data_IF_032035419567
#
_entry.id   IF_032035419567
#
_cell.length_a   1.000
_cell.length_b   1.000
_cell.length_c   1.000
_cell.angle_alpha   90.00
_cell.angle_beta   90.00
_cell.angle_gamma   90.00
#
_symmetry.space_group_name_H-M   'P 1'
#
loop_
_entity.id
_entity.type
_entity.pdbx_description
1 polymer ?
#
# COMPACT_ATOMS: atom_id res chain seq x y z
N UNK A 1 -5.18 70.17 -10.23
CA UNK A 1 -5.37 68.96 -11.11
C UNK A 1 -4.27 68.00 -11.29
N UNK A 2 -3.79 67.30 -10.71
CA UNK A 2 -2.47 66.13 -11.07
C UNK A 2 -2.41 65.68 -12.07
N UNK A 3 -2.36 65.79 -13.40
CA UNK A 3 -2.03 65.37 -14.83
C UNK A 3 -1.54 64.10 -14.33
N UNK A 4 -2.33 63.06 -14.13
CA UNK A 4 -2.10 61.65 -14.03
C UNK A 4 -1.24 61.35 -15.70
N UNK A 5 0.20 61.04 -15.45
CA UNK A 5 0.94 60.59 -16.48
C UNK A 5 0.48 59.67 -17.14
N UNK A 6 0.64 59.77 -18.61
CA UNK A 6 0.40 58.46 -19.22
C UNK A 6 0.64 57.35 -19.13
N UNK A 7 2.21 57.22 -18.64
CA UNK A 7 2.76 56.29 -18.14
C UNK A 7 2.18 55.67 -16.84
N UNK A 8 1.20 56.07 -15.84
CA UNK A 8 0.31 55.15 -15.14
C UNK A 8 -0.61 54.46 -15.80
N UNK A 9 -1.11 55.35 -16.61
CA UNK A 9 -2.71 55.04 -17.35
C UNK A 9 -2.09 53.58 -18.40
N UNK A 10 -1.23 53.26 -18.93
CA UNK A 10 -0.59 52.35 -19.51
C UNK A 10 -0.33 51.14 -18.69
N UNK A 11 0.71 51.11 -17.59
CA UNK A 11 0.97 50.39 -16.40
C UNK A 11 -0.10 50.06 -16.07
N UNK A 12 -1.44 50.33 -15.41
CA UNK A 12 -2.58 50.22 -15.06
C UNK A 12 -3.17 49.51 -16.18
N UNK A 13 -3.41 49.40 -17.04
CA UNK A 13 -4.01 48.76 -18.27
C UNK A 13 -3.18 47.45 -18.14
N UNK A 14 -1.62 47.61 -17.86
CA UNK A 14 -1.17 46.17 -18.10
C UNK A 14 -1.42 45.18 -17.02
N UNK A 15 -1.68 45.78 -15.78
CA UNK A 15 -1.91 45.20 -14.62
C UNK A 15 -2.87 44.93 -15.08
N UNK A 16 -4.03 45.12 -14.86
CA UNK A 16 -5.48 44.81 -15.29
C UNK A 16 -5.57 43.54 -16.56
N UNK A 17 -4.83 43.98 -17.41
CA UNK A 17 -4.65 42.41 -18.34
C UNK A 17 -4.11 41.12 -17.67
N UNK A 18 -2.61 41.61 -17.32
CA UNK A 18 -2.15 40.62 -16.80
C UNK A 18 -3.31 39.84 -15.21
N UNK A 19 -3.85 40.84 -15.02
CA UNK A 19 -4.60 40.15 -14.01
C UNK A 19 -5.88 39.26 -14.13
N UNK A 20 -6.53 39.74 -15.39
CA UNK A 20 -7.59 39.27 -16.20
C UNK A 20 -6.65 37.39 -16.72
N UNK A 21 -5.79 37.65 -17.42
CA UNK A 21 -4.89 36.45 -17.26
C UNK A 21 -4.69 35.21 -16.26
N UNK A 22 -4.22 35.69 -15.76
CA UNK A 22 -3.93 35.03 -13.84
C UNK A 22 -5.39 34.23 -13.71
N UNK A 23 -6.72 35.39 -13.74
CA UNK A 23 -7.94 34.56 -13.53
C UNK A 23 -8.36 33.53 -14.43
N UNK A 24 -8.35 33.41 -16.12
CA UNK A 24 -8.71 33.12 -16.81
C UNK A 24 -7.74 31.63 -16.79
N UNK A 25 -6.17 31.94 -16.37
CA UNK A 25 -5.67 30.75 -16.17
C UNK A 25 -5.93 30.02 -15.01
N UNK A 26 -6.59 30.36 -13.78
CA UNK A 26 -7.03 29.47 -12.71
C UNK A 26 -8.61 29.45 -12.96
N UNK A 27 -9.27 29.46 -14.07
CA UNK A 27 -10.61 29.30 -14.01
C UNK A 27 -10.79 27.25 -14.70
N UNK A 28 -11.59 26.73 -14.18
CA UNK A 28 -12.34 26.98 -12.84
C UNK A 28 -11.86 27.55 -11.41
N UNK A 29 -11.96 28.48 -10.94
CA UNK A 29 -11.26 28.86 -9.62
C UNK A 29 -10.61 27.74 -8.86
N UNK A 30 -9.80 27.12 -7.92
CA UNK A 30 -9.95 26.10 -7.09
C UNK A 30 -10.75 26.75 -5.92
N UNK A 31 -12.17 25.50 -5.95
CA UNK A 31 -12.87 25.77 -4.71
C UNK A 31 -11.97 24.47 -4.52
N UNK A 32 -12.13 24.62 -2.75
CA UNK A 32 -11.73 23.72 -1.55
C UNK A 32 -13.02 22.71 -1.92
N UNK A 33 -13.69 21.76 -2.02
CA UNK A 33 -14.67 20.90 -2.12
C UNK A 33 -14.94 20.61 -0.48
N UNK A 34 -14.50 20.94 0.37
CA UNK A 34 -14.46 20.56 2.09
C UNK A 34 -13.73 21.42 2.66
N UNK A 35 -14.36 21.65 3.86
CA UNK A 35 -13.05 22.11 4.70
C UNK A 35 -14.46 21.89 6.67
N UNK A 36 -13.09 22.45 7.23
CA UNK A 36 -13.82 21.77 8.86
C UNK A 36 -14.84 22.62 9.40
N UNK A 37 -15.17 23.27 8.65
CA UNK A 37 -16.47 24.69 9.51
C UNK A 37 -18.05 23.97 9.05
N UNK A 38 -18.16 23.24 7.80
CA UNK A 38 -19.41 22.35 7.43
C UNK A 38 -19.52 21.43 7.74
N UNK A 39 -19.20 20.68 9.15
CA UNK A 39 -19.23 19.74 9.93
C UNK A 39 -18.93 18.04 8.77
N UNK A 40 -18.95 16.88 10.02
CA UNK A 40 -18.60 15.53 9.64
C UNK A 40 -19.03 15.74 7.77
N UNK A 41 -18.43 15.20 6.97
CA UNK A 41 -18.65 15.01 5.25
C UNK A 41 -18.25 12.96 5.06
N UNK A 42 -17.65 12.32 6.54
CA UNK A 42 -17.35 10.91 6.24
C UNK A 42 -16.21 11.14 5.14
N UNK A 43 -16.03 9.92 4.19
CA UNK A 43 -14.93 9.78 3.81
C UNK A 43 -14.71 10.34 2.13
N UNK A 44 -15.53 11.65 2.31
CA UNK A 44 -15.96 12.53 0.76
C UNK A 44 -14.87 13.10 0.74
N UNK A 45 -13.84 13.82 1.58
CA UNK A 45 -12.18 14.76 1.61
C UNK A 45 -11.34 13.79 1.17
N UNK A 46 -11.34 12.14 1.56
CA UNK A 46 -10.11 11.41 0.93
C UNK A 46 -10.51 10.66 0.19
N UNK A 47 -11.93 10.55 -0.46
CA UNK A 47 -12.33 9.86 -1.89
C UNK A 47 -11.68 11.22 -3.00
N UNK A 48 -11.97 12.69 -2.70
CA UNK A 48 -11.49 13.70 -3.56
C UNK A 48 -9.83 13.64 -3.58
N UNK A 49 -9.41 13.36 -1.88
CA UNK A 49 -7.91 13.57 -2.63
C UNK A 49 -7.04 12.30 -3.29
N UNK A 50 -8.01 10.62 -3.38
CA UNK A 50 -7.69 9.62 -4.02
C UNK A 50 -7.48 10.32 -5.45
N UNK A 51 -8.73 10.92 -6.37
CA UNK A 51 -9.38 11.10 -7.36
C UNK A 51 -7.93 12.20 -7.82
N UNK A 52 -8.14 13.30 -6.81
CA UNK A 52 -6.75 14.18 -7.11
C UNK A 52 -5.52 13.46 -7.56
N UNK A 53 -4.81 12.14 -6.73
CA UNK A 53 -3.81 11.40 -7.02
C UNK A 53 -3.51 11.05 -7.86
N UNK A 54 -4.57 10.05 -8.26
CA UNK A 54 -5.01 9.60 -9.57
C UNK A 54 -4.71 10.06 -10.88
N UNK A 55 -5.18 11.23 -10.93
CA UNK A 55 -5.50 12.09 -11.81
C UNK A 55 -4.06 12.82 -12.36
N UNK A 56 -3.05 12.64 -11.47
CA UNK A 56 -1.61 13.03 -11.59
C UNK A 56 -0.78 11.71 -11.45
N UNK A 57 -1.99 10.83 -11.78
CA UNK A 57 -0.63 9.06 -12.14
C UNK A 57 0.13 8.85 -10.70
N UNK A 58 -0.26 9.44 -9.60
CA UNK A 58 0.32 9.32 -8.18
C UNK A 58 -0.39 7.97 -7.99
N UNK A 59 0.94 7.58 -6.76
CA UNK A 59 0.36 6.14 -5.94
C UNK A 59 -0.62 7.01 -4.50
N UNK A 60 -1.71 6.21 -3.83
CA UNK A 60 -2.21 6.92 -2.56
C UNK A 60 -2.26 5.97 -1.77
N UNK A 61 -1.89 5.78 -0.68
CA UNK A 61 -2.09 4.67 0.56
C UNK A 61 -2.72 5.44 1.96
N UNK A 62 -3.59 4.53 2.41
CA UNK A 62 -3.91 4.57 3.76
C UNK A 62 -3.22 4.77 4.88
N UNK A 63 -2.84 5.75 5.36
CA UNK A 63 -1.74 5.15 6.73
C UNK A 63 -2.37 4.85 7.74
N UNK A 64 -1.72 3.54 8.50
CA UNK A 64 -2.14 2.91 9.50
C UNK A 64 -3.88 3.09 9.98
N UNK A 65 -4.70 2.66 8.97
CA UNK A 65 -5.81 2.35 9.41
C UNK A 65 -6.38 1.78 10.61
N UNK A 66 -5.93 0.76 11.28
CA UNK A 66 -6.20 0.56 12.37
C UNK A 66 -5.18 1.07 13.60
N UNK A 67 -4.42 2.29 13.60
CA UNK A 67 -3.86 3.06 14.82
C UNK A 67 -4.95 4.13 15.34
N UNK A 68 -5.00 3.97 16.42
CA UNK A 68 -5.21 5.02 17.56
C UNK A 68 -4.68 5.83 17.52
N UNK A 69 -4.87 7.16 17.07
CA UNK A 69 -4.31 8.53 17.63
C UNK A 69 -4.62 8.54 18.64
N UNK A 70 -3.47 8.47 19.91
CA UNK A 70 -3.35 8.36 21.31
C UNK A 70 -4.20 7.74 21.63
N UNK A 71 -4.07 6.52 22.82
CA UNK A 71 -4.89 5.59 23.15
C UNK A 71 -6.16 6.44 24.67
N UNK A 72 -5.87 7.38 24.88
CA UNK A 72 -6.91 8.24 25.54
C UNK A 72 -6.94 9.76 25.00
N UNK A 73 -8.19 10.29 24.64
CA UNK A 73 -8.13 11.72 24.73
C UNK A 73 -7.03 12.26 24.88
N UNK A 74 -6.77 13.89 24.44
CA UNK A 74 -5.85 14.52 24.75
C UNK A 74 -6.72 16.15 25.02
N UNK A 75 -7.10 16.21 26.29
CA UNK A 75 -7.31 17.65 26.53
C UNK A 75 -6.64 19.07 26.28
N UNK A 76 -6.69 19.73 25.27
CA UNK A 76 -5.73 20.87 25.43
C UNK A 76 -6.88 21.82 25.56
N UNK A 77 -6.42 22.97 26.15
CA UNK A 77 -7.20 24.33 27.02
C UNK A 77 -8.87 23.98 26.63
N UNK A 78 -9.29 23.00 26.89
CA UNK A 78 -10.96 22.63 26.91
C UNK A 78 -11.30 21.96 25.58
N UNK A 79 -10.48 21.74 24.58
CA UNK A 79 -10.77 20.85 23.58
C UNK A 79 -10.48 19.21 23.40
N UNK A 80 -11.03 18.19 23.39
CA UNK A 80 -11.20 16.83 23.44
C UNK A 80 -10.17 16.99 22.03
N UNK A 81 -9.17 15.79 21.71
CA UNK A 81 -8.73 15.57 20.67
C UNK A 81 -8.59 14.27 20.68
N UNK A 82 -9.11 13.21 19.68
CA UNK A 82 -9.26 11.72 19.51
C UNK A 82 -9.05 11.67 17.94
N UNK A 83 -8.40 10.82 17.89
CA UNK A 83 -8.58 10.12 16.29
C UNK A 83 -8.89 8.77 16.44
N UNK A 84 -10.03 8.62 16.02
CA UNK A 84 -10.41 6.85 16.27
C UNK A 84 -9.62 6.23 15.18
N UNK A 85 -9.70 4.96 15.07
CA UNK A 85 -9.47 3.99 14.34
C UNK A 85 -10.20 4.17 12.86
N UNK A 86 -10.07 3.73 11.97
CA UNK A 86 -10.95 3.50 10.42
C UNK A 86 -10.39 2.90 9.27
N UNK A 87 -10.74 1.31 10.10
CA UNK A 87 -10.39 0.14 8.99
C UNK A 87 -11.86 0.09 7.97
N UNK A 88 -12.74 0.39 8.70
CA UNK A 88 -13.92 0.65 7.55
C UNK A 88 -14.01 1.51 6.75
N UNK A 89 -13.09 2.77 6.53
CA UNK A 89 -13.19 3.65 5.61
C UNK A 89 -12.38 3.04 3.73
N UNK A 90 -11.81 2.16 4.16
CA UNK A 90 -11.04 1.43 3.44
C UNK A 90 -12.19 0.76 2.33
N UNK A 91 -13.05 0.19 2.84
CA UNK A 91 -14.44 -0.61 2.26
C UNK A 91 -15.50 0.72 1.45
N UNK A 92 -15.68 2.26 2.33
CA UNK A 92 -16.41 2.93 1.77
C UNK A 92 -15.90 4.22 0.41
N UNK A 93 -14.17 3.86 0.59
CA UNK A 93 -13.45 4.44 -0.25
C UNK A 93 -13.28 3.62 -1.91
N UNK A 94 -12.57 3.98 -3.04
CA UNK A 94 -12.22 3.58 -4.19
C UNK A 94 -11.27 3.72 -5.04
N UNK A 95 -10.67 3.50 -5.63
CA UNK A 95 -9.15 3.55 -6.48
C UNK A 95 -8.26 4.33 -5.43
N UNK A 96 -7.57 3.88 -4.20
CA UNK A 96 -6.97 4.25 -3.68
C UNK A 96 -5.64 3.10 -4.31
N UNK A 97 -4.58 3.14 -3.80
CA UNK A 97 -3.78 2.06 -4.33
C UNK A 97 -3.46 0.99 -3.40
N UNK A 98 -3.29 1.63 -2.26
CA UNK A 98 -3.09 0.52 -1.37
C UNK A 98 -3.34 0.99 0.22
N UNK A 99 -3.02 0.50 1.66
CA UNK A 99 -3.13 0.61 3.21
C UNK A 99 -1.60 0.01 3.69
N UNK A 100 -1.50 1.16 5.04
CA UNK A 100 -0.19 0.35 5.82
C UNK A 100 -0.78 -1.08 6.25
N UNK A 101 0.03 -1.65 5.98
CA UNK A 101 -0.80 -3.41 7.45
C UNK A 101 0.37 -3.54 8.26
N UNK A 102 1.53 -3.22 8.25
CA UNK A 102 2.89 -2.95 9.91
C UNK A 102 2.71 -1.47 9.82
N UNK A 103 3.35 -1.22 11.06
CA UNK A 103 3.33 -1.81 12.37
C UNK A 103 1.60 -2.42 12.77
N UNK A 104 0.63 -1.72 12.54
CA UNK A 104 -0.69 -1.29 13.27
C UNK A 104 -1.36 -2.10 12.76
N UNK A 105 -1.79 -2.68 11.33
CA UNK A 105 -2.68 -2.73 10.44
C UNK A 105 -3.34 -4.53 9.78
N UNK A 106 -2.61 -5.01 11.38
CA UNK A 106 -3.04 -6.71 11.34
C UNK A 106 -3.72 -7.37 11.70
N UNK A 107 -4.58 -6.01 12.66
CA UNK A 107 -5.53 -7.07 13.74
C UNK A 107 -7.00 -6.96 12.84
N UNK A 108 -7.62 -6.52 12.06
CA UNK A 108 -8.83 -6.60 11.49
C UNK A 108 -8.47 -6.17 10.17
N UNK A 109 -7.84 -5.41 9.04
CA UNK A 109 -7.30 -5.44 8.04
C UNK A 109 -7.15 -6.92 7.01
N UNK A 110 -5.43 -6.65 7.71
CA UNK A 110 -4.67 -8.02 7.19
C UNK A 110 -4.96 -8.98 7.38
N UNK A 111 -6.09 -9.84 8.48
CA UNK A 111 -6.04 -10.85 9.00
C UNK A 111 -6.79 -11.94 7.60
N UNK A 112 -7.04 -12.71 7.61
CA UNK A 112 -8.01 -14.11 6.76
C UNK A 112 -8.81 -13.94 6.73
N UNK A 113 -9.87 -13.23 5.82
CA UNK A 113 -10.81 -12.99 5.61
C UNK A 113 -11.76 -11.51 6.13
N UNK A 114 -10.58 -10.47 6.54
CA UNK A 114 -10.40 -9.23 7.19
C UNK A 114 -10.73 -8.56 5.80
N UNK A 115 -10.75 -7.17 6.23
CA UNK A 115 -11.18 -6.04 5.22
C UNK A 115 -10.45 -6.02 3.95
N UNK A 116 -9.28 -6.34 4.43
CA UNK A 116 -8.66 -6.48 2.50
C UNK A 116 -8.83 -7.81 1.66
N UNK A 117 -9.12 -8.63 2.32
CA UNK A 117 -9.65 -10.19 1.54
C UNK A 117 -10.98 -9.35 1.14
N UNK A 118 -11.93 -8.76 2.03
CA UNK A 118 -12.96 -8.23 1.40
C UNK A 118 -13.21 -7.66 0.06
N UNK A 119 -11.98 -6.33 0.63
CA UNK A 119 -11.72 -5.55 -1.55
C UNK A 119 -11.27 -6.09 -1.98
N UNK A 120 -10.28 -7.86 -2.22
CA UNK A 120 -9.69 -7.75 -2.87
C UNK A 120 -10.66 -9.18 -3.68
N UNK A 121 -11.97 -9.36 -3.00
CA UNK A 121 -13.23 -10.22 -3.32
C UNK A 121 -13.79 -9.65 -3.84
N UNK A 122 -14.23 -7.72 -3.98
CA UNK A 122 -15.13 -6.95 -4.66
C UNK A 122 -14.50 -7.01 -5.49
N UNK A 123 -12.68 -6.63 -5.88
CA UNK A 123 -12.08 -6.59 -7.61
C UNK A 123 -12.09 -7.67 -8.17
N UNK A 124 -12.32 -8.92 -7.58
CA UNK A 124 -12.96 -10.01 -8.36
C UNK A 124 -14.21 -10.56 -8.88
N UNK A 125 -14.93 -9.75 -8.00
CA UNK A 125 -16.28 -9.95 -8.60
C UNK A 125 -16.67 -8.55 -9.53
N UNK A 126 -15.85 -7.71 -9.76
CA UNK A 126 -16.09 -6.36 -10.49
C UNK A 126 -16.50 -5.70 -10.01
N UNK A 127 -16.69 -5.80 -8.86
CA UNK A 127 -17.18 -4.30 -8.15
C UNK A 127 -16.27 -2.65 -7.99
N UNK A 128 -14.95 -3.89 -7.59
CA UNK A 128 -13.97 -2.65 -7.61
C UNK A 128 -13.28 -2.45 -9.08
N UNK A 129 -12.33 -1.65 -9.66
CA UNK A 129 -11.78 -1.83 -10.73
C UNK A 129 -10.33 -2.29 -10.91
N UNK A 130 -9.90 -1.85 -9.97
CA UNK A 130 -8.08 -2.19 -9.87
C UNK A 130 -8.47 -3.22 -8.02
N UNK A 131 -7.67 -4.14 -7.94
CA UNK A 131 -7.08 -4.37 -6.63
C UNK A 131 -6.63 -3.67 -5.86
N UNK A 132 -6.08 -4.08 -4.35
CA UNK A 132 -5.72 -2.97 -3.09
C UNK A 132 -4.22 -3.64 -3.02
N UNK A 133 -3.14 -2.82 -2.52
CA UNK A 133 -2.16 -3.46 -2.04
C UNK A 133 -1.57 -3.42 -0.69
N UNK A 134 -0.74 -3.99 0.15
CA UNK A 134 -0.68 -4.12 1.49
C UNK A 134 0.78 -3.03 1.39
N UNK A 135 0.93 -2.08 2.38
CA UNK A 135 1.75 -1.64 2.57
C UNK A 135 2.71 -1.20 3.84
N UNK A 136 4.07 -1.59 3.82
CA UNK A 136 4.85 -0.94 5.24
C UNK A 136 4.93 0.23 5.54
N UNK A 137 4.29 0.93 6.93
CA UNK A 137 4.77 2.07 7.14
C UNK A 137 5.65 1.87 8.92
N UNK A 138 6.48 2.51 8.70
CA UNK A 138 7.25 3.07 10.27
C UNK A 138 6.73 4.19 11.19
N UNK A 139 5.94 5.05 10.77
CA UNK A 139 5.67 6.51 11.23
C UNK A 139 7.27 7.14 12.27
N UNK A 140 7.94 6.68 11.63
CA UNK A 140 10.03 6.94 12.15
C UNK A 140 10.12 7.91 12.55
N UNK A 141 10.21 8.41 14.25
CA UNK A 141 10.14 9.70 14.87
C UNK A 141 11.60 9.84 14.99
N UNK A 142 12.32 8.63 16.09
CA UNK A 142 13.44 8.64 16.02
C UNK A 142 14.48 7.10 16.17
N UNK A 143 15.65 7.02 15.88
CA UNK A 143 16.53 5.74 16.26
C UNK A 143 15.45 5.31 17.78
N UNK A 144 15.50 3.57 17.92
CA UNK A 144 15.12 3.02 18.95
C UNK A 144 13.72 3.14 19.73
N UNK A 145 13.08 4.14 19.07
CA UNK A 145 11.48 5.10 19.56
C UNK A 145 10.30 3.76 19.91
N UNK A 146 10.14 3.38 20.88
CA UNK A 146 8.74 2.12 20.93
C UNK A 146 9.98 0.95 19.85
N UNK A 147 11.15 1.03 20.13
CA UNK A 147 11.71 -0.41 20.06
C UNK A 147 12.01 -0.65 18.26
N UNK A 148 11.50 0.59 17.55
CA UNK A 148 11.96 1.06 16.27
C UNK A 148 12.79 1.32 15.76
N UNK A 149 13.43 1.12 14.54
CA UNK A 149 14.85 1.23 13.32
C UNK A 149 14.04 1.43 12.13
N UNK A 150 15.15 2.57 11.41
CA UNK A 150 14.89 2.76 10.10
C UNK A 150 14.29 1.75 9.21
N UNK A 151 15.04 0.27 9.88
CA UNK A 151 15.12 -0.48 8.64
C UNK A 151 14.17 -1.29 9.07
N UNK A 152 13.43 -1.07 10.19
CA UNK A 152 12.85 -2.49 10.94
C UNK A 152 11.10 -2.55 10.15
N UNK A 153 10.90 -2.16 8.73
CA UNK A 153 10.01 -2.27 8.14
C UNK A 153 10.34 -2.16 6.78
N UNK A 154 10.37 -3.27 5.99
CA UNK A 154 10.95 -2.81 4.31
C UNK A 154 9.62 -3.35 3.62
N UNK A 155 9.63 -2.45 2.33
CA UNK A 155 8.63 -2.28 1.00
C UNK A 155 10.19 -3.00 0.18
N UNK A 156 10.09 -4.45 -0.11
CA UNK A 156 10.70 -5.14 -0.88
C UNK A 156 10.20 -5.13 -2.35
N UNK A 157 10.82 -4.22 -3.16
CA UNK A 157 10.00 -4.02 -4.58
C UNK A 157 10.64 -5.32 -5.59
N UNK A 158 9.92 -5.93 -6.32
CA UNK A 158 10.48 -6.75 -6.99
C UNK A 158 10.49 -6.24 -9.15
N UNK A 159 11.64 -5.78 -8.85
CA UNK A 159 12.08 -4.99 -10.08
C UNK A 159 12.62 -6.40 -10.98
N UNK A 160 12.74 -5.72 -12.79
CA UNK A 160 13.43 -6.72 -13.53
C UNK A 160 14.67 -5.82 -13.73
N UNK A 161 15.46 -6.40 -13.36
CA UNK A 161 17.27 -6.10 -13.42
C UNK A 161 17.50 -4.91 -14.69
N UNK A 162 17.36 -3.92 -14.38
CA UNK A 162 17.78 -3.26 -15.26
C UNK A 162 19.45 -2.80 -15.41
N UNK A 163 19.90 -2.68 -16.36
CA UNK A 163 21.16 -2.62 -16.34
C UNK A 163 22.07 -3.57 -16.11
N UNK A 164 23.59 -3.23 -15.39
CA UNK A 164 24.83 -4.19 -15.04
C UNK A 164 24.72 -5.44 -13.54
N UNK A 165 23.51 -4.65 -12.86
CA UNK A 165 23.59 -5.20 -11.39
C UNK A 165 24.34 -4.75 -10.66
N UNK A 166 25.26 -4.00 -11.04
CA UNK A 166 26.34 -3.48 -9.83
C UNK A 166 25.52 -2.69 -8.68
N UNK A 167 25.81 -3.08 -7.44
CA UNK A 167 25.34 -2.15 -6.09
C UNK A 167 25.77 -0.91 -6.52
N UNK A 168 24.80 -0.01 -6.48
CA UNK A 168 25.00 1.35 -6.48
C UNK A 168 24.49 1.88 -7.44
N UNK A 169 24.02 0.77 -8.74
CA UNK A 169 23.08 1.68 -9.81
C UNK A 169 21.77 2.08 -8.81
N UNK A 170 21.36 3.81 -9.27
CA UNK A 170 20.28 4.21 -8.92
C UNK A 170 19.18 3.75 -9.77
N UNK A 171 18.22 3.25 -9.01
CA UNK A 171 16.69 2.25 -9.41
C UNK A 171 15.78 3.61 -9.69
N UNK A 172 15.58 3.87 -10.95
CA UNK A 172 14.13 4.71 -11.20
C UNK A 172 13.20 4.80 -10.57
N UNK A 173 12.91 6.29 -9.68
CA UNK A 173 11.60 6.49 -8.95
C UNK A 173 10.33 6.37 -9.89
N UNK A 174 10.22 6.21 -10.94
CA UNK A 174 9.73 5.53 -11.92
C UNK A 174 8.92 4.55 -11.90
N UNK A 175 10.09 3.68 -12.22
CA UNK A 175 9.97 2.14 -12.12
C UNK A 175 9.73 1.39 -10.59
N UNK A 176 10.15 2.41 -9.30
CA UNK A 176 9.80 1.71 -8.21
C UNK A 176 8.16 2.55 -7.72
N UNK A 177 7.76 3.55 -8.66
CA UNK A 177 6.67 3.84 -8.44
C UNK A 177 5.53 3.31 -9.39
N UNK A 178 5.99 2.72 -10.47
CA UNK A 178 5.13 1.52 -10.90
C UNK A 178 4.96 -0.26 -10.77
N UNK A 179 6.22 -0.21 -9.78
CA UNK A 179 5.91 -1.73 -8.93
C UNK A 179 4.81 -1.20 -8.26
N UNK A 180 4.76 -0.51 -7.66
CA UNK A 180 3.89 0.15 -6.41
C UNK A 180 2.08 -0.29 -6.75
N UNK A 181 2.33 0.52 -7.90
CA UNK A 181 0.90 0.49 -8.32
C UNK A 181 0.69 -1.09 -9.52
N UNK A 182 1.54 -1.98 -9.78
CA UNK A 182 1.00 -3.01 -9.99
C UNK A 182 0.96 -4.09 -8.85
N UNK A 183 1.39 -3.74 -7.68
CA UNK A 183 1.82 -4.74 -6.57
C UNK A 183 2.51 -5.88 -7.05
N UNK A 184 3.68 -5.44 -7.56
CA UNK A 184 5.04 -5.68 -7.52
C UNK A 184 5.95 -6.30 -6.33
N UNK A 185 5.83 -6.04 -5.61
CA UNK A 185 5.97 -5.78 -3.88
C UNK A 185 5.59 -6.73 -3.13
N UNK A 186 6.44 -6.89 -1.41
CA UNK A 186 5.81 -7.73 -0.44
C UNK A 186 6.68 -6.68 0.33
N UNK A 187 5.59 -6.58 1.87
CA UNK A 187 6.06 -6.18 3.55
C UNK A 187 6.86 -7.05 3.81
N UNK A 188 8.26 -6.56 4.56
CA UNK A 188 8.96 -7.09 5.08
C UNK A 188 8.96 -6.48 6.89
N UNK A 189 8.56 -7.43 7.66
CA UNK A 189 9.52 -6.78 9.28
C UNK A 189 10.67 -7.72 9.86
N UNK A 190 11.73 -6.99 9.60
CA UNK A 190 12.91 -7.69 10.44
C UNK A 190 12.30 -7.99 11.79
N UNK A 191 12.77 -9.06 11.80
CA UNK A 191 13.25 -9.36 13.42
C UNK A 191 14.87 -9.21 13.93
N UNK A 192 14.92 -8.67 14.87
CA UNK A 192 15.96 -8.56 15.76
C UNK A 192 17.59 -9.33 15.21
N UNK A 193 17.31 -10.41 15.01
CA UNK A 193 18.40 -11.51 15.18
C UNK A 193 18.46 -12.23 13.79
N UNK A 194 17.34 -12.46 12.74
CA UNK A 194 16.89 -12.76 11.31
C UNK A 194 15.94 -12.53 10.82
N UNK A 195 15.85 -12.07 9.24
CA UNK A 195 15.30 -11.98 8.10
C UNK A 195 14.88 -12.90 6.99
N UNK A 196 13.39 -12.67 7.15
CA UNK A 196 12.78 -13.71 6.09
C UNK A 196 12.73 -13.51 4.74
N UNK A 197 13.09 -13.56 4.00
CA UNK A 197 13.40 -12.72 2.43
C UNK A 197 12.61 -13.68 1.40
N UNK A 198 11.44 -13.57 0.89
CA UNK A 198 10.65 -13.92 -0.23
C UNK A 198 11.35 -13.34 -1.77
N UNK A 199 11.90 -15.10 -2.10
CA UNK A 199 12.83 -14.59 -3.53
C UNK A 199 12.25 -15.12 -4.58
N UNK A 200 10.81 -16.48 -4.39
CA UNK A 200 9.61 -15.75 -5.48
C UNK A 200 8.46 -16.42 -5.01
N UNK A 201 7.33 -15.98 -5.11
CA UNK A 201 6.28 -16.34 -5.53
C UNK A 201 5.55 -16.17 -6.67
N UNK A 202 5.30 -17.19 -7.10
CA UNK A 202 4.88 -17.59 -8.59
C UNK A 202 3.52 -18.56 -8.99
N UNK A 203 2.70 -18.25 -9.59
CA UNK A 203 1.61 -19.29 -10.08
C UNK A 203 1.67 -19.45 -11.73
N UNK A 204 1.89 -21.08 -11.65
CA UNK A 204 1.75 -21.66 -12.80
C UNK A 204 0.52 -22.56 -13.24
N UNK A 205 0.32 -21.82 -14.50
CA UNK A 205 -0.71 -22.71 -15.31
C UNK A 205 -0.51 -23.39 -16.19
N UNK A 206 -1.54 -24.09 -17.17
CA UNK A 206 -0.92 -24.83 -18.49
C UNK A 206 -1.10 -23.62 -18.90
N UNK A 207 -1.65 -22.32 -19.48
CA UNK A 207 -1.43 -21.06 -20.08
C UNK A 207 -0.49 -19.97 -20.26
N UNK A 208 0.68 -20.10 -18.72
CA UNK A 208 1.67 -19.46 -18.04
C UNK A 208 2.01 -19.78 -16.80
N UNK A 209 2.99 -18.75 -16.45
CA UNK A 209 3.11 -17.67 -15.23
C UNK A 209 2.61 -16.52 -14.89
N UNK A 210 1.89 -15.98 -13.32
CA UNK A 210 1.54 -14.56 -13.20
C UNK A 210 2.64 -14.82 -12.07
N UNK A 211 3.20 -13.68 -11.62
CA UNK A 211 3.49 -13.44 -10.04
C UNK A 211 3.08 -12.12 -9.16
N UNK A 212 4.03 -11.72 -8.06
CA UNK A 212 3.27 -10.95 -7.12
C UNK A 212 2.48 -9.83 -8.63
N UNK A 213 1.11 -9.22 -7.88
CA UNK A 213 0.48 -8.42 -9.08
C UNK A 213 0.00 -8.83 -10.42
N UNK A 214 0.09 -9.54 -11.07
CA UNK A 214 -0.43 -10.01 -11.76
C UNK A 214 -1.76 -11.06 -12.30
N UNK A 215 -2.15 -11.45 -13.40
CA UNK A 215 -3.34 -12.30 -13.57
C UNK A 215 -2.94 -12.89 -14.62
N UNK A 216 -3.65 -14.56 -14.23
CA UNK A 216 -3.69 -15.42 -14.87
C UNK A 216 -4.79 -16.22 -15.09
N UNK A 217 -5.11 -16.35 -16.52
CA UNK A 217 -6.59 -17.83 -16.17
C UNK A 217 -5.84 -19.27 -16.28
N UNK A 218 -6.60 -19.65 -15.74
CA UNK A 218 -6.68 -21.43 -15.38
C UNK A 218 -8.29 -22.17 -16.21
N UNK A 219 -7.80 -23.18 -16.48
CA UNK A 219 -8.24 -24.13 -16.72
C UNK A 219 -8.59 -25.43 -15.74
N UNK A 220 -7.27 -25.64 -15.19
CA UNK A 220 -7.14 -26.97 -14.30
C UNK A 220 -6.45 -25.71 -13.13
N UNK A 221 -6.14 -26.73 -11.84
CA UNK A 221 -6.28 -25.85 -10.85
C UNK A 221 -5.06 -25.41 -10.46
N UNK A 222 -4.09 -24.24 -10.23
CA UNK A 222 -2.84 -24.12 -10.64
C UNK A 222 -2.00 -24.85 -9.53
N UNK A 223 -0.66 -24.31 -9.91
CA UNK A 223 0.14 -24.93 -9.23
C UNK A 223 1.40 -23.40 -8.44
N UNK A 224 0.94 -23.89 -7.40
CA UNK A 224 1.71 -22.17 -6.37
C UNK A 224 3.06 -22.62 -6.28
N UNK A 225 3.86 -21.77 -6.63
CA UNK A 225 5.42 -22.22 -5.82
C UNK A 225 5.53 -20.43 -5.12
N UNK A 226 6.67 -20.95 -3.81
CA UNK A 226 7.58 -20.49 -3.40
C UNK A 226 9.00 -21.10 -2.96
N UNK A 227 9.63 -19.72 -3.33
CA UNK A 227 11.08 -19.86 -2.66
C UNK A 227 11.36 -18.84 -1.71
N UNK A 228 12.18 -19.42 -0.38
CA UNK A 228 11.97 -18.09 0.75
C UNK A 228 13.44 -18.41 1.03
N UNK A 229 14.11 -17.81 1.16
CA UNK A 229 15.45 -17.53 2.22
C UNK A 229 15.57 -16.86 3.17
N UNK A 230 16.55 -17.26 4.00
CA UNK A 230 16.55 -16.88 5.52
C UNK A 230 17.77 -16.36 5.84
N UNK A 231 18.22 -15.21 5.92
CA UNK A 231 19.30 -14.25 6.94
C UNK A 231 19.34 -14.46 7.96
N UNK A 232 20.27 -14.69 8.72
CA UNK A 232 20.57 -15.28 10.05
C UNK A 232 21.64 -14.71 10.62
N UNK A 233 21.65 -13.78 11.83
CA UNK A 233 22.55 -13.53 12.46
C UNK A 233 22.88 -15.03 13.73
N UNK A 234 24.27 -15.49 13.70
CA UNK A 234 24.37 -16.58 15.05
C UNK A 234 23.80 -16.54 15.93
N UNK A 235 23.30 -17.70 16.61
CA UNK A 235 23.02 -19.08 16.25
C UNK A 235 21.79 -19.22 15.18
N UNK A 236 21.99 -20.46 14.30
CA UNK A 236 20.64 -21.13 13.58
C UNK A 236 19.55 -21.65 14.80
N UNK A 237 18.12 -20.71 14.81
CA UNK A 237 17.19 -20.95 15.56
C UNK A 237 16.69 -22.00 14.92
N UNK A 238 16.45 -23.04 15.44
CA UNK A 238 16.26 -24.04 14.57
C UNK A 238 14.25 -24.31 14.34
N UNK A 239 13.76 -22.93 14.69
CA UNK A 239 12.29 -23.56 14.66
C UNK A 239 11.52 -22.81 13.15
N UNK A 240 11.03 -24.10 13.20
CA UNK A 240 10.33 -23.82 11.21
C UNK A 240 9.87 -22.65 11.21
N UNK A 241 9.79 -21.73 10.08
CA UNK A 241 8.64 -20.53 10.19
C UNK A 241 7.11 -21.17 9.78
N UNK A 242 6.43 -20.67 9.51
CA UNK A 242 4.80 -20.65 9.38
C UNK A 242 5.02 -19.85 8.03
N UNK A 243 4.14 -20.56 6.80
CA UNK A 243 3.65 -20.04 5.89
C UNK A 243 2.41 -20.40 5.83
N UNK A 244 1.29 -19.52 5.93
CA UNK A 244 0.03 -19.20 5.36
C UNK A 244 -0.68 -19.23 4.46
N UNK A 245 -0.85 -20.28 3.27
CA UNK A 245 -1.27 -20.02 2.24
C UNK A 245 -2.64 -19.74 2.33
N UNK A 246 -3.30 -18.34 1.60
CA UNK A 246 -5.03 -17.70 1.59
C UNK A 246 -5.13 -17.58 0.26
N UNK A 247 -6.39 -18.29 -0.39
CA UNK A 247 -7.33 -18.26 -1.06
C UNK A 247 -7.94 -17.69 -0.87
N UNK A 248 -8.67 -16.37 -1.56
CA UNK A 248 -10.15 -15.71 -1.80
C UNK A 248 -10.27 -15.50 0.10
N UNK A 249 -9.50 -15.30 0.74
CA UNK A 249 -9.65 -14.97 2.04
C UNK A 249 -9.93 -15.86 3.05
N UNK A 250 -9.96 -17.10 2.73
CA UNK A 250 -9.40 -18.60 3.34
C UNK A 250 -8.39 -19.13 3.30
N UNK A 251 -7.85 -19.29 4.87
CA UNK A 251 -6.78 -20.19 4.52
C UNK A 251 -6.86 -21.72 3.81
N UNK A 252 -6.12 -21.87 2.58
CA UNK A 252 -6.08 -23.20 1.70
C UNK A 252 -5.09 -24.01 2.86
N UNK A 253 -3.79 -23.68 3.24
CA UNK A 253 -2.98 -24.56 3.48
C UNK A 253 -1.81 -23.67 4.70
N UNK A 254 -1.66 -24.53 5.39
CA UNK A 254 -0.45 -23.65 6.19
C UNK A 254 0.83 -24.94 6.71
N UNK A 255 2.07 -24.20 5.62
CA UNK A 255 3.75 -24.92 5.80
C UNK A 255 4.25 -24.63 7.61
N UNK A 256 4.78 -25.68 7.93
CA UNK A 256 5.96 -25.38 9.07
C UNK A 256 7.05 -26.03 8.15
N UNK A 257 8.15 -25.41 8.06
CA UNK A 257 9.26 -25.62 7.75
C UNK A 257 10.55 -24.86 7.60
N UNK A 258 11.82 -25.40 8.00
CA UNK A 258 12.61 -24.57 8.00
C UNK A 258 13.39 -23.67 6.58
N UNK A 259 14.13 -22.78 6.94
CA UNK A 259 14.83 -22.37 5.83
C UNK A 259 16.62 -22.54 5.53
N UNK A 260 16.83 -22.55 4.23
CA UNK A 260 15.91 -22.20 3.19
C UNK A 260 14.94 -22.82 2.61
N UNK A 261 13.77 -22.98 1.92
CA UNK A 261 12.62 -23.91 1.49
C UNK A 261 12.23 -23.52 0.02
N UNK A 262 12.04 -24.32 -0.64
CA UNK A 262 11.29 -24.52 -1.90
C UNK A 262 9.55 -25.03 -1.86
N UNK A 263 8.66 -24.79 -1.92
CA UNK A 263 7.59 -25.11 -1.82
C UNK A 263 6.96 -25.11 -2.99
N UNK A 264 5.84 -26.49 -3.51
CA UNK A 264 5.16 -26.30 -4.70
C UNK A 264 4.13 -26.90 -4.44
N UNK A 265 3.13 -26.37 -4.08
CA UNK A 265 1.77 -26.97 -4.16
C UNK A 265 0.27 -27.01 -4.92
N UNK A 266 -0.37 -27.79 -5.23
CA UNK A 266 -1.53 -27.54 -6.41
C UNK A 266 -2.70 -27.53 -5.67
N UNK A 267 -3.19 -26.46 -5.88
CA UNK A 267 -4.35 -26.12 -5.44
C UNK A 267 -5.62 -27.16 -5.95
N UNK A 268 -6.69 -27.39 -5.62
CA UNK A 268 -7.82 -28.33 -5.51
C UNK A 268 -8.81 -26.80 -5.76
N UNK A 269 -8.84 -26.05 -6.62
CA UNK A 269 -9.91 -24.89 -7.09
C UNK A 269 -10.40 -26.02 -8.03
N UNK A 270 -11.95 -25.18 -7.82
CA UNK A 270 -13.22 -26.24 -8.76
C UNK A 270 -13.93 -25.63 -9.43
N UNK A 271 -13.92 -24.23 -8.91
CA UNK A 271 -14.21 -22.61 -9.72
C UNK A 271 -13.57 -22.69 -10.81
N UNK A 272 -14.37 -21.75 -11.67
CA UNK A 272 -13.75 -21.06 -12.01
C UNK A 272 -13.67 -19.52 -12.41
N UNK A 273 -14.72 -19.21 -11.62
CA UNK A 273 -14.53 -18.04 -10.97
C UNK A 273 -12.69 -17.10 -10.64
N UNK A 274 -12.81 -15.80 -10.35
CA UNK A 274 -11.38 -15.20 -10.61
C UNK A 274 -11.42 -15.37 -8.95
N UNK A 275 -10.35 -15.44 -8.55
CA UNK A 275 -9.84 -15.44 -6.92
C UNK A 275 -8.08 -14.72 -7.19
N UNK A 276 -7.58 -14.69 -5.95
CA UNK A 276 -6.52 -14.34 -5.47
C UNK A 276 -5.58 -14.89 -4.71
N UNK A 277 -4.49 -14.84 -4.63
CA UNK A 277 -3.41 -15.95 -3.65
C UNK A 277 -2.87 -15.06 -3.36
N UNK A 278 -2.86 -14.65 -1.51
CA UNK A 278 -1.97 -14.15 -0.88
C UNK A 278 -0.82 -15.11 0.60
N UNK A 279 -0.25 -14.72 0.79
CA UNK A 279 0.74 -15.31 1.29
C UNK A 279 1.33 -14.60 3.29
N UNK A 280 0.89 -14.95 4.05
CA UNK A 280 1.67 -14.93 5.38
C UNK A 280 2.49 -15.65 6.25
N UNK A 281 3.50 -14.87 6.01
CA UNK A 281 5.18 -15.81 6.27
C UNK A 281 5.18 -14.76 8.08
N UNK A 282 5.30 -15.91 8.95
CA UNK A 282 5.65 -15.32 10.27
C UNK A 282 7.02 -16.19 10.69
N UNK A 283 7.92 -15.14 11.34
CA UNK A 283 9.29 -15.87 11.33
C UNK A 283 9.20 -16.97 12.82
N UNK A 284 9.83 -17.78 13.18
CA UNK A 284 10.14 -18.49 14.31
C UNK A 284 9.45 -17.97 15.61
N UNK A 285 10.25 -16.56 15.74
CA UNK A 285 9.27 -15.96 17.04
C UNK A 285 7.84 -15.38 17.10
N UNK A 286 7.16 -15.56 16.01
CA UNK A 286 5.72 -14.90 15.89
C UNK A 286 5.86 -13.41 15.03
N UNK A 287 6.70 -13.05 14.88
CA UNK A 287 7.07 -12.01 14.15
C UNK A 287 7.15 -11.84 12.49
#
# INVERSE_FOLDING_TARGET
MIAHSRAYKVLGIVIILVGLLFLVNNYPYKYFPYDQYHGDKGVGPYQNLIQYVNAKGGVIFWAHPEAPNWEKPQEINGITLQTPIYPGDLLKTNNYTGFAILYEGYKEVGTPGGIWDQILNQYCKGIREKPIWALGELDYKAEGYLGTYLDSIQNVLLMEKQGSGKVGERVSEEEAIECLKKGRFYVLQKAKDYVVKLEEFKIETEEGKAIMGEEIRYSKPPKIKFEIKGEYELPKVLTPIKIKLIRGGEIIKIFEQHLPLEIEYIDNIESSDKTYYRSDITGPQGE
#
